data_IF_769859318905
#
_entry.id   IF_769859318905
#
_cell.length_a   1.000
_cell.length_b   1.000
_cell.length_c   1.000
_cell.angle_alpha   90.00
_cell.angle_beta   90.00
_cell.angle_gamma   90.00
#
_symmetry.space_group_name_H-M   'P 1'
#
loop_
_entity.id
_entity.type
_entity.pdbx_description
1 polymer ?
#
# COMPACT_ATOMS: atom_id res chain seq x y z
N UNK A 1 -12.95 37.97 -45.14
CA UNK A 1 -11.97 38.86 -44.21
C UNK A 1 -12.59 38.72 -43.01
N UNK A 2 -12.23 38.13 -41.95
CA UNK A 2 -12.82 37.88 -40.58
C UNK A 2 -12.28 38.67 -39.42
N UNK A 3 -13.16 39.06 -38.56
CA UNK A 3 -13.00 39.55 -37.44
C UNK A 3 -12.32 38.20 -36.36
N UNK A 4 -11.68 39.13 -34.99
CA UNK A 4 -11.29 38.18 -34.01
C UNK A 4 -12.45 37.54 -33.50
N UNK A 5 -13.70 37.77 -33.82
CA UNK A 5 -15.43 36.95 -33.30
C UNK A 5 -15.39 36.49 -34.22
N UNK A 6 -15.48 36.21 -35.22
CA UNK A 6 -15.95 35.78 -36.47
C UNK A 6 -14.73 34.03 -36.38
N UNK A 7 -13.58 34.60 -35.91
CA UNK A 7 -12.64 33.72 -36.11
C UNK A 7 -12.97 32.53 -34.62
N UNK A 8 -13.58 33.50 -33.59
CA UNK A 8 -13.36 32.97 -32.56
C UNK A 8 -14.63 31.73 -32.44
N UNK A 9 -15.94 32.49 -33.01
CA UNK A 9 -17.07 31.28 -33.33
C UNK A 9 -16.42 30.36 -34.63
N UNK A 10 -16.33 30.54 -35.50
CA UNK A 10 -15.54 29.37 -36.09
C UNK A 10 -14.75 28.22 -35.48
N UNK A 11 -13.76 28.65 -34.90
CA UNK A 11 -12.95 27.96 -33.91
C UNK A 11 -13.61 27.05 -32.61
N UNK A 12 -14.52 27.75 -32.33
CA UNK A 12 -15.32 27.44 -31.05
C UNK A 12 -14.69 27.54 -29.88
N UNK A 13 -13.75 28.93 -29.78
CA UNK A 13 -13.00 29.12 -28.32
C UNK A 13 -13.05 30.84 -28.46
N UNK A 14 -13.38 31.30 -26.70
CA UNK A 14 -13.51 32.15 -26.47
C UNK A 14 -12.58 33.30 -27.09
N UNK A 15 -13.00 34.72 -27.64
CA UNK A 15 -12.30 35.72 -28.24
C UNK A 15 -10.91 35.96 -27.28
N UNK A 16 -11.07 36.26 -25.93
CA UNK A 16 -10.16 35.98 -25.01
C UNK A 16 -8.57 34.93 -25.29
N UNK A 17 -9.39 34.26 -25.85
CA UNK A 17 -8.07 32.59 -25.99
C UNK A 17 -7.55 33.17 -27.92
N UNK A 18 -8.61 33.62 -28.31
CA UNK A 18 -7.70 34.10 -29.90
C UNK A 18 -6.56 34.95 -29.86
N UNK A 19 -6.95 36.17 -28.41
CA UNK A 19 -6.08 37.39 -28.42
C UNK A 19 -4.82 36.71 -27.76
N UNK A 20 -4.60 35.22 -26.97
CA UNK A 20 -3.75 34.75 -26.41
C UNK A 20 -3.07 34.00 -27.08
N UNK A 21 -3.72 33.77 -28.53
CA UNK A 21 -3.36 32.57 -29.45
C UNK A 21 -2.14 33.61 -30.77
N UNK A 22 -2.86 34.81 -30.49
CA UNK A 22 -2.01 35.62 -31.45
C UNK A 22 -0.64 35.98 -30.76
N UNK A 23 -1.02 36.24 -29.20
CA UNK A 23 0.37 37.24 -28.69
C UNK A 23 1.61 35.58 -28.59
N UNK A 24 1.18 34.73 -28.48
CA UNK A 24 1.90 32.72 -28.23
C UNK A 24 2.09 33.06 -29.85
N UNK A 25 1.87 33.70 -30.90
CA UNK A 25 2.29 33.33 -32.13
C UNK A 25 1.51 32.07 -33.03
N UNK A 26 0.97 31.63 -32.28
CA UNK A 26 0.10 30.05 -32.69
C UNK A 26 -0.76 30.21 -33.98
N UNK A 27 -1.52 31.08 -34.02
CA UNK A 27 -2.20 31.97 -35.12
C UNK A 27 -1.69 33.07 -36.09
N UNK A 28 -1.78 32.85 -37.53
CA UNK A 28 -0.85 34.22 -38.12
C UNK A 28 -1.67 35.34 -37.75
N UNK A 29 -1.26 36.54 -37.21
CA UNK A 29 -1.68 37.69 -37.30
C UNK A 29 -2.39 38.66 -38.52
N UNK A 30 -2.99 39.36 -38.28
CA UNK A 30 -4.07 39.97 -39.71
C UNK A 30 -2.61 40.42 -40.57
N UNK A 31 -2.69 40.29 -41.92
CA UNK A 31 -1.67 41.00 -42.94
C UNK A 31 -2.11 41.85 -43.47
N UNK A 32 -1.61 43.04 -42.96
CA UNK A 32 -1.71 44.50 -43.28
C UNK A 32 -3.24 45.14 -43.87
N UNK A 33 -3.72 45.69 -43.29
CA UNK A 33 -4.96 46.01 -43.43
C UNK A 33 -6.18 45.38 -43.81
N UNK A 34 -5.59 43.87 -44.45
CA UNK A 34 -6.87 42.65 -44.93
C UNK A 34 -6.94 42.56 -43.26
N UNK A 35 -8.20 41.71 -42.91
CA UNK A 35 -8.32 41.07 -41.78
C UNK A 35 -8.05 39.93 -41.47
N UNK A 36 -8.31 39.19 -40.51
CA UNK A 36 -7.79 37.61 -40.14
C UNK A 36 -8.43 36.41 -41.85
N UNK A 37 -7.53 35.77 -42.25
CA UNK A 37 -8.11 34.58 -42.96
C UNK A 37 -8.74 33.36 -42.04
N UNK A 38 -9.57 33.18 -41.92
CA UNK A 38 -10.38 31.90 -41.38
C UNK A 38 -9.58 30.78 -41.36
N UNK A 39 -9.51 30.40 -42.93
CA UNK A 39 -8.52 28.84 -43.40
C UNK A 39 -6.90 29.22 -43.35
N UNK A 40 -6.63 29.85 -42.63
CA UNK A 40 -4.77 30.13 -42.15
C UNK A 40 -5.15 29.92 -40.32
N UNK A 41 -5.98 30.34 -40.35
CA UNK A 41 -6.40 30.50 -38.81
C UNK A 41 -6.75 28.78 -38.12
N UNK A 42 -7.76 28.35 -38.76
CA UNK A 42 -8.46 26.83 -38.84
C UNK A 42 -6.78 25.57 -39.05
N UNK A 43 -6.03 26.17 -39.99
CA UNK A 43 -5.35 25.39 -40.25
C UNK A 43 -3.96 25.11 -38.88
N UNK A 44 -3.43 27.05 -38.47
CA UNK A 44 -2.54 27.19 -37.66
C UNK A 44 -2.69 26.42 -36.43
N UNK A 45 -4.29 26.27 -36.06
CA UNK A 45 -5.01 25.86 -34.71
C UNK A 45 -5.11 24.66 -34.79
N UNK A 46 -5.32 24.02 -35.66
CA UNK A 46 -5.69 22.13 -36.01
C UNK A 46 -4.16 21.65 -35.68
N UNK A 47 -3.22 22.50 -36.73
CA UNK A 47 -1.46 22.01 -36.51
C UNK A 47 -1.07 22.41 -35.30
N UNK A 48 -1.41 23.28 -34.48
CA UNK A 48 -1.20 23.26 -32.74
C UNK A 48 -1.63 22.39 -31.76
N UNK A 49 -3.13 21.80 -32.08
CA UNK A 49 -3.87 20.70 -31.41
C UNK A 49 -2.92 19.57 -31.80
N UNK A 50 -2.57 19.00 -33.05
CA UNK A 50 -2.05 17.79 -33.41
C UNK A 50 -0.30 18.08 -32.41
N UNK A 51 -0.09 19.07 -32.56
CA UNK A 51 1.52 19.07 -31.84
C UNK A 51 1.19 19.22 -30.21
N UNK A 52 0.23 19.47 -29.86
CA UNK A 52 0.05 19.06 -28.10
C UNK A 52 -0.32 17.81 -28.37
N UNK A 53 -1.03 17.13 -28.94
CA UNK A 53 -1.61 15.79 -29.05
C UNK A 53 -0.63 15.01 -29.01
N UNK A 54 0.43 15.57 -30.06
CA UNK A 54 2.13 14.78 -29.91
C UNK A 54 3.21 15.29 -29.10
N UNK A 55 2.80 15.91 -28.19
CA UNK A 55 3.19 15.74 -26.44
C UNK A 55 3.20 14.37 -26.15
N UNK A 56 3.97 13.64 -25.61
CA UNK A 56 3.98 12.30 -26.33
C UNK A 56 3.63 12.01 -24.75
N UNK A 57 2.34 11.14 -25.26
CA UNK A 57 1.40 10.03 -24.52
C UNK A 57 3.08 9.00 -24.52
N UNK A 58 4.10 8.94 -23.54
CA UNK A 58 5.06 8.32 -23.04
C UNK A 58 6.78 8.49 -24.12
N UNK A 59 6.39 9.85 -24.40
CA UNK A 59 8.19 9.61 -23.95
C UNK A 59 8.95 8.62 -23.91
N UNK A 60 9.25 7.21 -23.92
CA UNK A 60 9.88 6.65 -23.54
C UNK A 60 11.48 7.31 -23.02
N UNK A 61 11.38 7.55 -21.92
CA UNK A 61 12.26 8.56 -21.30
C UNK A 61 14.24 7.24 -21.52
N UNK A 62 15.09 7.87 -22.30
CA UNK A 62 16.14 6.60 -22.86
C UNK A 62 16.44 6.21 -21.35
N UNK A 63 16.87 5.30 -21.38
CA UNK A 63 16.73 3.87 -20.67
C UNK A 63 17.68 4.03 -19.29
N UNK A 64 18.15 5.55 -19.11
CA UNK A 64 19.02 6.34 -18.05
C UNK A 64 18.51 7.75 -17.48
N UNK A 65 17.36 7.92 -17.77
CA UNK A 65 16.20 8.55 -17.28
C UNK A 65 15.25 7.86 -15.93
N UNK A 66 15.44 8.32 -15.01
CA UNK A 66 14.32 8.19 -13.83
C UNK A 66 13.15 9.02 -14.25
N UNK A 67 11.87 8.79 -14.79
CA UNK A 67 10.60 9.36 -14.45
C UNK A 67 9.97 9.98 -13.20
N UNK A 68 10.75 11.34 -12.70
CA UNK A 68 10.48 11.81 -11.12
C UNK A 68 9.36 11.66 -10.55
N UNK A 69 8.53 12.17 -11.69
CA UNK A 69 7.13 11.67 -11.39
C UNK A 69 6.23 10.14 -11.33
N UNK A 70 6.81 9.08 -11.79
CA UNK A 70 6.17 7.44 -11.96
C UNK A 70 6.80 7.54 -10.46
N UNK A 71 8.64 7.77 -10.20
CA UNK A 71 8.72 7.33 -8.81
C UNK A 71 7.74 8.06 -7.49
N UNK A 72 7.54 9.13 -7.77
CA UNK A 72 6.76 9.91 -6.91
C UNK A 72 5.21 9.31 -6.83
N UNK A 73 4.74 8.57 -7.66
CA UNK A 73 3.49 8.19 -7.38
C UNK A 73 3.55 6.86 -7.01
N UNK A 74 4.87 6.07 -7.53
CA UNK A 74 5.61 4.78 -6.66
C UNK A 74 5.46 4.71 -5.54
N UNK A 75 6.33 5.85 -4.57
CA UNK A 75 6.39 5.69 -3.21
C UNK A 75 5.09 6.36 -2.46
N UNK A 76 3.88 7.51 -3.34
CA UNK A 76 2.91 7.46 -2.85
C UNK A 76 2.02 6.23 -2.33
N UNK A 77 1.89 5.46 -3.69
CA UNK A 77 1.11 3.96 -3.39
C UNK A 77 1.48 3.41 -2.15
N UNK A 78 3.29 3.14 -2.01
CA UNK A 78 3.57 2.59 -0.86
C UNK A 78 3.64 3.30 0.21
N UNK A 79 3.65 4.48 0.81
CA UNK A 79 3.17 5.21 1.73
C UNK A 79 1.61 4.48 2.39
N UNK A 80 0.32 4.64 1.11
CA UNK A 80 -0.47 4.39 1.54
C UNK A 80 -1.15 3.00 1.91
N UNK A 81 -0.34 2.27 1.37
CA UNK A 81 -0.22 0.60 1.74
C UNK A 81 0.29 0.45 3.34
N UNK A 82 1.40 1.30 3.54
CA UNK A 82 2.14 1.45 4.47
C UNK A 82 0.66 2.21 6.23
N UNK A 83 0.30 3.07 5.54
CA UNK A 83 -0.44 3.80 6.52
C UNK A 83 -2.24 2.86 6.68
N UNK A 84 -2.33 1.75 5.42
CA UNK A 84 -3.60 1.03 5.70
C UNK A 84 -3.09 0.00 6.85
N UNK A 85 -1.90 -0.49 6.29
CA UNK A 85 -1.15 -1.95 7.67
C UNK A 85 -1.46 -1.24 9.36
N UNK A 86 -0.60 -0.11 9.45
CA UNK A 86 -0.95 1.13 10.88
C UNK A 86 -1.94 1.12 10.83
N UNK A 87 -2.95 1.26 10.22
CA UNK A 87 -4.64 1.78 10.49
C UNK A 87 -5.36 -0.08 11.57
N UNK A 88 -5.01 -0.74 10.55
CA UNK A 88 -5.41 -2.40 10.82
C UNK A 88 -4.52 -2.57 12.21
N UNK A 89 -3.46 -2.33 12.62
CA UNK A 89 -2.81 -2.21 13.48
C UNK A 89 -3.14 -2.08 14.88
N UNK A 90 -3.54 -0.68 14.40
CA UNK A 90 -4.22 0.52 15.52
C UNK A 90 -5.71 0.38 15.94
N UNK A 91 -6.51 -0.44 14.87
CA UNK A 91 -7.83 -0.66 15.20
C UNK A 91 -7.82 -2.15 16.04
N UNK A 92 -6.42 -2.81 16.19
CA UNK A 92 -6.31 -4.01 16.42
C UNK A 92 -6.99 -5.49 15.32
N UNK A 93 -6.55 -5.15 14.45
CA UNK A 93 -7.48 -5.93 13.07
C UNK A 93 -6.24 -7.09 13.28
N UNK A 94 -5.14 -6.45 12.95
CA UNK A 94 -3.83 -7.10 12.30
C UNK A 94 -2.33 -7.05 13.46
N UNK A 95 -2.20 -7.99 13.87
CA UNK A 95 -0.60 -7.88 14.98
C UNK A 95 0.46 -8.83 14.12
N UNK A 96 1.37 -8.42 14.42
CA UNK A 96 3.12 -9.29 13.31
C UNK A 96 3.28 -10.55 13.86
N UNK A 97 2.98 -11.64 13.62
CA UNK A 97 3.35 -12.92 14.23
C UNK A 97 4.26 -13.08 14.92
N UNK A 98 5.72 -12.52 15.05
CA UNK A 98 6.65 -12.39 16.06
C UNK A 98 6.34 -11.99 17.35
N UNK A 99 5.15 -10.48 17.16
CA UNK A 99 4.77 -10.41 18.72
C UNK A 99 3.65 -11.45 19.23
N UNK A 100 3.10 -12.32 18.37
CA UNK A 100 2.61 -13.02 18.53
C UNK A 100 3.14 -14.23 19.18
N UNK A 101 4.11 -14.60 18.71
CA UNK A 101 4.98 -15.96 19.26
C UNK A 101 5.26 -15.35 20.82
N UNK A 102 6.01 -14.33 20.87
CA UNK A 102 6.45 -13.27 22.10
C UNK A 102 5.70 -13.72 23.08
N UNK A 103 3.92 -12.64 22.64
CA UNK A 103 3.37 -13.53 23.87
C UNK A 103 3.23 -14.33 24.37
N UNK A 104 2.94 -15.64 24.00
CA UNK A 104 2.56 -16.50 23.55
C UNK A 104 3.45 -17.51 24.61
N UNK A 105 4.65 -17.16 24.19
CA UNK A 105 6.18 -17.75 24.98
C UNK A 105 5.93 -17.24 26.24
N UNK A 106 5.83 -16.06 26.45
CA UNK A 106 5.63 -15.52 28.28
C UNK A 106 4.24 -15.92 29.03
N UNK A 107 3.42 -16.05 28.02
CA UNK A 107 2.56 -17.27 28.84
C UNK A 107 2.79 -18.27 29.22
N UNK A 108 3.42 -19.55 28.34
CA UNK A 108 3.94 -20.42 28.43
C UNK A 108 4.47 -20.55 29.74
N UNK A 109 5.80 -19.84 29.83
CA UNK A 109 6.29 -19.73 31.09
C UNK A 109 5.61 -19.49 31.86
N UNK A 110 4.77 -18.28 32.17
CA UNK A 110 3.82 -18.47 33.32
C UNK A 110 3.06 -19.71 33.73
N UNK A 111 2.67 -19.96 33.00
CA UNK A 111 1.73 -21.57 32.95
C UNK A 111 3.13 -22.47 33.60
N UNK A 112 3.69 -22.47 32.62
CA UNK A 112 5.29 -23.75 33.22
C UNK A 112 5.57 -23.66 34.69
N UNK A 113 5.69 -22.39 35.07
CA UNK A 113 5.98 -21.69 36.72
C UNK A 113 4.93 -22.18 37.79
N UNK A 114 3.35 -22.08 37.54
CA UNK A 114 2.55 -22.36 37.67
C UNK A 114 2.34 -24.09 38.29
N UNK A 115 2.53 -24.62 36.91
CA UNK A 115 2.53 -25.79 36.97
C UNK A 115 3.73 -26.84 37.87
N UNK A 116 5.00 -26.02 37.80
CA UNK A 116 5.94 -26.76 38.27
C UNK A 116 5.84 -26.32 39.66
N UNK A 117 4.97 -25.44 40.47
CA UNK A 117 4.47 -25.46 41.59
C UNK A 117 3.71 -26.57 42.23
N UNK A 118 2.88 -26.93 41.39
CA UNK A 118 1.57 -27.84 41.62
C UNK A 118 2.29 -29.19 42.67
N UNK A 119 3.70 -29.87 42.28
CA UNK A 119 3.41 -31.34 43.16
C UNK A 119 4.20 -30.34 44.93
N UNK A 120 4.43 -29.15 44.99
CA UNK A 120 5.18 -29.13 46.03
C UNK A 120 3.77 -28.36 47.21
N UNK A 121 2.98 -27.57 46.37
CA UNK A 121 1.14 -27.34 46.83
C UNK A 121 0.77 -28.50 47.69
N UNK A 122 0.52 -29.65 46.53
CA UNK A 122 -0.33 -31.11 46.54
C UNK A 122 0.84 -31.47 48.12
N UNK A 123 1.83 -31.88 48.03
CA UNK A 123 2.76 -32.01 49.07
C UNK A 123 2.55 -31.47 50.66
N UNK A 124 2.01 -30.23 50.22
CA UNK A 124 2.00 -29.23 51.31
C UNK A 124 0.55 -29.28 52.50
N UNK A 125 -0.31 -29.93 50.79
CA UNK A 125 -1.91 -29.91 51.64
C UNK A 125 -2.24 -31.02 52.00
N UNK A 126 -1.52 -32.19 51.58
CA UNK A 126 -1.39 -33.40 52.00
C UNK A 126 0.01 -34.31 52.24
N UNK A 127 0.83 -33.80 53.95
CA UNK A 127 1.81 -34.16 54.02
C UNK A 127 1.37 -35.87 54.22
N UNK A 128 1.03 -36.56 53.65
CA UNK A 128 1.20 -38.34 53.95
C UNK A 128 1.18 -39.17 52.70
N UNK A 129 1.28 -37.82 51.93
CA UNK A 129 1.67 -38.49 50.06
C UNK A 129 2.96 -39.21 50.08
N UNK A 130 3.03 -40.13 50.06
CA UNK A 130 4.34 -40.83 49.26
C UNK A 130 4.61 -40.06 48.63
N UNK A 131 6.30 -40.61 49.00
CA UNK A 131 7.41 -39.40 47.88
C UNK A 131 7.29 -39.96 46.11
N UNK A 132 7.08 -41.14 46.34
CA UNK A 132 6.87 -42.02 44.80
C UNK A 132 6.04 -41.27 44.01
N UNK A 133 4.43 -40.87 44.79
CA UNK A 133 3.86 -40.24 44.12
C UNK A 133 4.23 -39.09 43.81
N UNK A 134 4.73 -38.21 44.60
CA UNK A 134 5.20 -36.67 43.93
C UNK A 134 5.98 -36.60 43.36
N UNK A 135 7.05 -37.60 43.24
CA UNK A 135 8.10 -37.76 42.29
C UNK A 135 7.50 -37.68 40.79
N UNK A 136 6.20 -38.55 40.73
CA UNK A 136 5.63 -39.01 39.37
C UNK A 136 5.25 -37.56 39.01
N UNK A 137 4.34 -36.78 39.80
CA UNK A 137 3.56 -35.65 39.16
C UNK A 137 4.79 -35.00 38.67
N UNK A 138 6.20 -34.59 39.40
CA UNK A 138 7.05 -33.91 39.05
C UNK A 138 7.40 -34.67 37.56
N UNK A 139 7.81 -35.43 37.41
CA UNK A 139 7.85 -36.02 36.39
C UNK A 139 6.69 -35.82 35.16
N UNK A 140 5.15 -35.94 35.15
CA UNK A 140 4.39 -36.01 34.21
C UNK A 140 4.08 -34.16 34.04
N UNK A 141 4.40 -33.72 35.02
CA UNK A 141 4.24 -31.99 35.00
C UNK A 141 5.63 -31.87 33.98
N UNK A 142 6.96 -32.12 34.29
CA UNK A 142 8.01 -31.76 32.88
C UNK A 142 7.74 -32.35 31.89
N UNK A 143 6.93 -33.49 31.45
CA UNK A 143 6.54 -33.71 30.49
C UNK A 143 5.89 -33.08 29.37
N UNK A 144 4.62 -32.55 30.58
CA UNK A 144 3.55 -31.95 29.57
C UNK A 144 4.13 -30.62 29.24
N UNK A 145 5.11 -30.16 30.16
CA UNK A 145 5.99 -28.78 29.75
C UNK A 145 6.50 -28.82 28.34
N UNK A 146 7.38 -29.75 28.40
CA UNK A 146 8.11 -30.15 27.39
C UNK A 146 7.74 -30.08 26.32
N UNK A 147 6.22 -31.00 26.23
CA UNK A 147 5.45 -31.09 24.92
C UNK A 147 4.46 -29.69 24.48
N UNK A 148 4.66 -28.84 26.05
CA UNK A 148 3.79 -27.68 25.50
C UNK A 148 4.88 -26.42 24.86
N UNK A 149 6.16 -26.71 24.95
CA UNK A 149 7.17 -25.96 24.35
C UNK A 149 7.23 -26.58 22.89
N UNK A 150 6.52 -27.07 22.53
CA UNK A 150 6.34 -27.74 20.94
C UNK A 150 5.37 -26.85 20.38
N UNK A 151 4.00 -26.26 21.44
CA UNK A 151 3.48 -25.74 20.13
C UNK A 151 3.25 -24.98 19.12
N UNK A 152 4.43 -24.00 19.10
CA UNK A 152 4.98 -23.24 18.10
C UNK A 152 4.56 -23.39 16.90
N UNK A 153 4.89 -25.16 16.67
CA UNK A 153 4.62 -25.66 15.26
C UNK A 153 3.16 -25.49 14.94
N UNK A 154 2.03 -25.59 15.71
CA UNK A 154 0.50 -25.01 15.57
C UNK A 154 0.71 -23.80 15.02
N UNK A 155 1.89 -22.63 15.31
CA UNK A 155 1.49 -21.32 14.86
C UNK A 155 1.78 -21.20 13.27
N UNK A 156 2.96 -22.09 12.87
CA UNK A 156 3.03 -21.72 11.74
C UNK A 156 2.25 -22.42 10.90
N UNK A 157 1.48 -23.60 11.23
CA UNK A 157 0.57 -24.49 10.53
C UNK A 157 -0.63 -23.53 10.05
N UNK A 158 -1.41 -22.86 11.25
CA UNK A 158 -2.24 -21.65 11.31
C UNK A 158 -2.04 -20.21 10.57
N UNK A 159 -0.26 -20.04 10.45
CA UNK A 159 -0.67 -19.11 9.32
C UNK A 159 -0.59 -19.55 8.18
N UNK A 160 -0.07 -20.90 7.68
CA UNK A 160 0.02 -21.00 6.18
C UNK A 160 -1.37 -21.30 5.64
N UNK A 161 -2.09 -22.15 6.64
CA UNK A 161 -4.05 -21.94 6.39
C UNK A 161 -4.54 -20.52 5.90
N UNK A 162 -3.87 -19.32 6.72
CA UNK A 162 -4.55 -18.33 6.39
C UNK A 162 -3.95 -18.00 5.18
N UNK A 163 -2.60 -17.97 4.87
CA UNK A 163 -1.91 -17.59 3.31
C UNK A 163 -2.46 -18.20 2.17
N UNK A 164 -2.78 -19.09 2.71
CA UNK A 164 -3.30 -20.29 1.39
C UNK A 164 -4.89 -20.01 1.28
N UNK A 165 -5.45 -19.61 1.90
CA UNK A 165 -6.82 -19.00 1.63
C UNK A 165 -7.19 -17.65 1.13
N UNK A 166 -6.07 -16.88 1.66
CA UNK A 166 -6.22 -15.12 1.41
C UNK A 166 -5.57 -15.64 0.04
N UNK A 167 -4.52 -15.95 -0.58
CA UNK A 167 -4.26 -16.61 -2.00
C UNK A 167 -5.42 -17.37 -2.96
N UNK A 168 -6.40 -18.18 -2.31
CA UNK A 168 -7.58 -18.65 -3.04
C UNK A 168 -8.41 -17.73 -3.26
N UNK A 169 -8.51 -16.47 -3.02
CA UNK A 169 -9.62 -15.25 -2.60
C UNK A 169 -9.08 -14.15 -3.78
N UNK A 170 -7.84 -14.36 -4.75
CA UNK A 170 -7.25 -13.38 -5.75
C UNK A 170 -7.68 -14.15 -6.98
#
# INVERSE_FOLDING_TARGET
MATQKEVAEHLDVGERHIRKLLTDSIIPGSKANKGLDIDLCRNAYINYLRNLSKQPEQAALPPDQIDIKLEQAGLVKQQRITQTLKNEILEGRSIPVEIVSDVLGKILVQVGGILSALPLIIKRKFPEIDKRVTDLIYAEVAKHQNEAANLDQYIDQAIEDVISEAEAKI
#
